data_IF_229244805559
#
_entry.id   IF_229244805559
#
_cell.length_a   1.000
_cell.length_b   1.000
_cell.length_c   1.000
_cell.angle_alpha   90.00
_cell.angle_beta   90.00
_cell.angle_gamma   90.00
#
_symmetry.space_group_name_H-M   'P 1'
#
loop_
_entity.id
_entity.type
_entity.pdbx_description
1 polymer ?
#
# COMPACT_ATOMS: atom_id res chain seq x y z
N UNK A 1 -12.95 -11.28 -18.83
CA UNK A 1 -11.72 -10.07 -18.78
C UNK A 1 -10.94 -10.93 -17.20
N UNK A 2 -9.60 -11.02 -17.98
CA UNK A 2 -8.48 -10.98 -16.53
C UNK A 2 -7.94 -9.90 -16.39
N UNK A 3 -7.78 -9.92 -14.87
CA UNK A 3 -7.67 -8.74 -14.13
C UNK A 3 -6.30 -8.37 -14.22
N UNK A 4 -5.73 -7.62 -14.22
CA UNK A 4 -4.50 -6.89 -14.63
C UNK A 4 -3.81 -5.35 -14.24
N UNK A 5 -2.94 -5.36 -13.06
CA UNK A 5 -3.09 -4.01 -12.13
C UNK A 5 -2.16 -2.82 -13.38
N UNK A 6 -1.80 -3.98 -14.45
CA UNK A 6 -0.82 -2.90 -15.92
C UNK A 6 -2.19 -2.80 -16.69
N UNK A 7 -1.83 -1.75 -17.54
CA UNK A 7 -2.15 -1.27 -18.66
C UNK A 7 -0.78 -1.64 -19.42
N UNK A 8 -1.45 -2.74 -20.03
CA UNK A 8 -0.82 -3.54 -21.19
C UNK A 8 -1.18 -2.43 -22.05
N UNK A 9 -0.80 -2.09 -23.18
CA UNK A 9 -0.95 -1.08 -23.78
C UNK A 9 -1.17 -1.48 -25.13
N UNK A 10 -2.58 -1.46 -25.54
CA UNK A 10 -3.41 -2.29 -27.02
C UNK A 10 -3.24 -0.53 -27.59
N UNK A 11 -2.04 -0.71 -27.90
CA UNK A 11 -1.81 -0.11 -29.54
C UNK A 11 -2.26 -0.43 -30.79
N UNK A 12 -3.47 -0.05 -30.64
CA UNK A 12 -4.91 -0.33 -32.24
C UNK A 12 -5.50 1.12 -32.02
N UNK A 13 -5.17 1.71 -33.47
CA UNK A 13 -5.28 2.89 -34.05
C UNK A 13 -6.69 3.45 -33.59
N UNK A 14 -6.71 4.21 -33.32
CA UNK A 14 -7.92 5.44 -34.09
C UNK A 14 -8.14 6.53 -33.48
N UNK A 15 -7.83 7.95 -33.99
CA UNK A 15 -8.15 9.11 -33.78
C UNK A 15 -7.17 9.98 -33.81
N UNK A 16 -6.56 10.77 -34.62
CA UNK A 16 -6.36 12.27 -34.26
C UNK A 16 -6.89 13.49 -33.32
N UNK A 17 -6.48 13.75 -32.49
CA UNK A 17 -5.88 15.15 -32.23
C UNK A 17 -4.71 15.45 -31.15
N UNK A 18 -4.09 16.34 -31.77
CA UNK A 18 -3.07 17.11 -30.96
C UNK A 18 -3.59 17.64 -29.73
N UNK A 19 -3.17 17.05 -28.57
CA UNK A 19 -2.51 17.73 -27.32
C UNK A 19 -1.44 16.94 -27.04
N UNK A 20 -0.41 17.63 -26.97
CA UNK A 20 0.62 17.26 -25.79
C UNK A 20 0.55 16.16 -24.39
N UNK A 21 -0.12 15.33 -24.41
CA UNK A 21 -0.09 14.44 -23.68
C UNK A 21 1.41 13.63 -23.55
N UNK A 22 1.95 14.07 -22.89
CA UNK A 22 3.14 13.32 -22.15
C UNK A 22 2.63 12.02 -21.56
N UNK A 23 3.43 11.49 -23.13
CA UNK A 23 3.17 9.84 -22.54
C UNK A 23 3.10 9.08 -21.41
N UNK A 24 2.77 9.47 -20.21
CA UNK A 24 2.88 8.64 -19.11
C UNK A 24 2.77 7.21 -19.39
N UNK A 25 3.58 6.11 -19.91
CA UNK A 25 3.48 4.77 -20.03
C UNK A 25 3.40 4.61 -18.73
N UNK A 26 1.98 4.86 -17.95
CA UNK A 26 1.93 4.39 -16.71
C UNK A 26 1.58 2.73 -16.66
N UNK A 27 2.78 2.57 -16.54
CA UNK A 27 2.27 0.49 -16.75
C UNK A 27 1.52 0.46 -15.18
N UNK A 28 0.93 0.74 -14.49
CA UNK A 28 0.69 0.54 -13.03
C UNK A 28 -0.70 1.65 -13.04
N UNK A 29 -1.87 0.52 -13.03
CA UNK A 29 -3.16 1.10 -13.04
C UNK A 29 -3.78 1.83 -11.55
N UNK A 30 -3.10 2.57 -10.84
CA UNK A 30 -3.69 3.66 -9.57
C UNK A 30 -5.06 3.12 -9.11
N UNK A 31 -5.97 3.09 -9.85
CA UNK A 31 -7.59 2.94 -9.79
C UNK A 31 -7.65 1.62 -9.27
N UNK A 32 -7.47 0.57 -10.42
CA UNK A 32 -7.32 -0.73 -9.74
C UNK A 32 -6.75 -1.33 -8.44
N UNK A 33 -5.69 -0.45 -8.17
CA UNK A 33 -4.55 -1.08 -6.99
C UNK A 33 -5.57 -0.13 -5.35
N UNK A 34 -5.88 0.65 -6.25
CA UNK A 34 -6.98 1.33 -4.45
C UNK A 34 -8.59 0.52 -4.62
N UNK A 35 -9.14 -0.22 -5.85
CA UNK A 35 -10.11 -1.03 -5.56
C UNK A 35 -9.93 -2.37 -4.81
N UNK A 36 -9.16 -2.79 -5.42
CA UNK A 36 -8.44 -4.02 -4.75
C UNK A 36 -8.44 -4.26 -3.13
N UNK A 37 -7.98 -2.96 -2.44
CA UNK A 37 -7.71 -2.93 -1.02
C UNK A 37 -8.87 -2.88 -0.46
N UNK A 38 -10.37 -2.31 -1.44
CA UNK A 38 -11.27 -2.14 -1.00
C UNK A 38 -11.78 -3.69 -0.99
N UNK A 39 -11.98 -4.72 -2.22
CA UNK A 39 -12.27 -6.00 -2.46
C UNK A 39 -11.89 -6.85 -1.34
N UNK A 40 -10.53 -6.10 -0.70
CA UNK A 40 -10.11 -7.04 0.32
C UNK A 40 -10.52 -6.63 2.08
N UNK A 41 -11.20 -5.59 1.90
CA UNK A 41 -12.41 -4.98 3.27
C UNK A 41 -12.68 -5.59 3.12
N UNK A 42 -13.93 -5.52 2.17
CA UNK A 42 -15.07 -5.81 1.81
C UNK A 42 -15.13 -7.48 2.25
N UNK A 43 -14.64 -8.18 1.88
CA UNK A 43 -14.53 -9.44 1.40
C UNK A 43 -14.36 -10.53 3.03
N UNK A 44 -13.58 -9.79 4.09
CA UNK A 44 -13.29 -10.05 5.41
C UNK A 44 -14.77 -9.71 6.37
N UNK A 45 -15.70 -8.96 5.45
CA UNK A 45 -16.71 -8.44 6.40
C UNK A 45 -17.74 -9.80 5.87
N UNK A 46 -17.79 -10.18 5.19
CA UNK A 46 -18.60 -11.46 4.07
C UNK A 46 -18.78 -12.91 4.26
N UNK A 47 -19.41 -13.62 5.29
CA UNK A 47 -18.91 -14.91 5.63
C UNK A 47 -19.50 -15.91 4.22
N UNK A 48 -19.88 -15.47 3.53
CA UNK A 48 -20.40 -16.33 2.60
C UNK A 48 -19.09 -17.37 2.00
N UNK A 49 -19.76 -18.49 2.00
CA UNK A 49 -18.86 -19.40 1.24
C UNK A 49 -17.88 -19.80 -0.19
N UNK A 50 -19.12 -18.67 -1.41
CA UNK A 50 -18.19 -18.86 -2.61
C UNK A 50 -17.23 -17.33 -2.36
N UNK A 51 -17.02 -16.69 -1.09
CA UNK A 51 -16.11 -15.41 -1.71
C UNK A 51 -14.71 -15.76 -1.05
N UNK A 52 -14.56 -17.07 -0.79
CA UNK A 52 -12.84 -17.11 -0.36
C UNK A 52 -11.63 -17.49 -0.82
N UNK A 53 -12.18 -17.90 -2.34
CA UNK A 53 -11.23 -18.31 -3.02
C UNK A 53 -11.50 -16.61 -3.68
N UNK A 54 -12.14 -15.92 -3.71
CA UNK A 54 -11.42 -14.68 -4.46
C UNK A 54 -10.92 -13.44 -3.86
N UNK A 55 -10.85 -13.71 -2.50
CA UNK A 55 -10.32 -13.10 -1.11
C UNK A 55 -9.20 -13.56 -1.16
N UNK A 56 -8.76 -15.14 -1.28
CA UNK A 56 -7.42 -15.08 -1.31
C UNK A 56 -6.94 -14.45 -2.71
N UNK A 57 -7.77 -14.71 -3.85
CA UNK A 57 -7.38 -14.22 -5.26
C UNK A 57 -6.20 -12.66 -5.10
N UNK A 58 -7.61 -12.26 -4.36
CA UNK A 58 -6.96 -10.25 -4.29
C UNK A 58 -5.62 -10.15 -3.35
N UNK A 59 -5.79 -11.28 -2.59
CA UNK A 59 -4.33 -11.29 -1.48
C UNK A 59 -3.32 -11.25 -2.01
N UNK A 60 -3.11 -12.61 -2.62
CA UNK A 60 -2.21 -13.08 -3.77
C UNK A 60 -1.89 -12.43 -4.68
N UNK A 61 -2.39 -11.27 -5.43
CA UNK A 61 -2.20 -10.00 -6.01
C UNK A 61 -1.97 -8.94 -5.45
N UNK A 62 -2.29 -8.62 -4.37
CA UNK A 62 -1.83 -7.24 -3.55
C UNK A 62 -0.22 -7.77 -3.05
N UNK A 63 -0.40 -8.97 -2.30
CA UNK A 63 1.41 -9.31 -2.54
C UNK A 63 2.41 -9.02 -4.04
N UNK A 64 2.04 -9.66 -4.98
CA UNK A 64 2.61 -9.32 -6.09
C UNK A 64 2.83 -7.64 -6.19
N UNK A 65 1.94 -7.13 -6.47
CA UNK A 65 1.75 -5.88 -6.25
C UNK A 65 2.98 -5.32 -5.39
N UNK A 66 2.56 -5.49 -4.21
CA UNK A 66 3.37 -4.12 -3.29
C UNK A 66 4.81 -5.00 -3.77
N UNK A 67 5.34 -6.25 -3.79
CA UNK A 67 6.88 -7.00 -4.12
C UNK A 67 7.02 -6.21 -5.77
N UNK A 68 6.31 -5.99 -6.66
CA UNK A 68 6.90 -4.86 -7.99
C UNK A 68 6.60 -3.81 -7.29
N UNK A 69 6.26 -2.70 -6.49
CA UNK A 69 6.59 -1.55 -5.59
C UNK A 69 7.88 -1.59 -5.14
N UNK A 70 8.21 -2.77 -4.50
CA UNK A 70 9.33 -2.98 -3.63
C UNK A 70 10.54 -3.29 -4.36
N UNK A 71 10.78 -3.90 -5.77
CA UNK A 71 11.36 -4.33 -6.59
C UNK A 71 12.27 -3.18 -7.32
N UNK A 72 10.90 -2.37 -7.67
CA UNK A 72 11.52 -0.68 -8.34
C UNK A 72 12.08 0.31 -7.32
N UNK A 73 11.02 0.13 -6.74
CA UNK A 73 11.51 1.29 -5.56
C UNK A 73 13.12 1.11 -4.53
N UNK A 74 13.24 -0.04 -4.18
CA UNK A 74 14.27 -0.47 -3.12
C UNK A 74 15.79 0.06 -4.25
N UNK A 75 16.16 -0.82 -5.22
CA UNK A 75 17.40 -0.35 -5.97
C UNK A 75 17.16 1.73 -6.08
N UNK A 76 15.89 1.98 -6.60
CA UNK A 76 16.01 3.46 -6.68
C UNK A 76 16.83 4.49 -5.44
N UNK A 77 15.86 3.62 -4.40
CA UNK A 77 16.64 4.34 -3.09
C UNK A 77 18.00 4.47 -3.02
N UNK A 78 18.73 2.83 -3.01
CA UNK A 78 20.39 2.55 -2.99
C UNK A 78 20.74 3.44 -4.21
N UNK A 79 20.62 3.41 -4.88
CA UNK A 79 20.96 4.46 -5.95
C UNK A 79 21.06 6.25 -5.88
N UNK A 80 19.61 6.30 -5.50
CA UNK A 80 19.57 7.98 -4.91
C UNK A 80 20.53 8.33 -3.85
N UNK A 81 20.42 7.42 -3.22
CA UNK A 81 21.55 7.75 -1.59
C UNK A 81 22.74 8.11 -2.11
N UNK A 82 23.42 7.47 -3.06
CA UNK A 82 24.77 7.54 -3.64
C UNK A 82 25.15 8.56 -4.99
N UNK A 83 23.51 8.77 -5.90
CA UNK A 83 24.15 10.02 -6.80
C UNK A 83 23.18 11.50 -6.21
N UNK A 84 22.69 11.69 -5.04
CA UNK A 84 21.74 12.25 -4.51
C UNK A 84 20.94 12.73 -6.04
N UNK A 85 20.30 12.29 -6.88
CA UNK A 85 19.85 12.17 -8.13
C UNK A 85 18.52 11.87 -7.88
N UNK A 86 17.53 12.71 -7.61
CA UNK A 86 16.28 13.17 -7.51
C UNK A 86 15.55 12.54 -8.16
N UNK A 87 15.56 12.53 -9.83
CA UNK A 87 15.04 12.13 -10.70
C UNK A 87 14.92 10.10 -10.23
N UNK A 88 15.42 9.74 -9.96
CA UNK A 88 15.68 8.45 -9.96
C UNK A 88 14.90 7.88 -8.75
N UNK A 89 14.34 8.51 -8.05
CA UNK A 89 12.97 8.65 -6.74
C UNK A 89 11.62 8.89 -7.49
N UNK A 90 12.17 10.30 -7.92
CA UNK A 90 10.53 10.51 -8.93
C UNK A 90 10.15 9.73 -9.90
N UNK A 91 10.76 9.29 -10.35
CA UNK A 91 10.49 8.19 -11.39
C UNK A 91 9.83 6.55 -11.21
N UNK A 92 10.24 6.50 -10.01
CA UNK A 92 9.74 5.33 -9.09
C UNK A 92 8.68 5.42 -8.91
N UNK A 93 7.90 3.96 -9.37
CA UNK A 93 6.22 3.43 -9.80
C UNK A 93 5.47 3.89 -8.26
N UNK A 94 6.01 3.41 -7.10
CA UNK A 94 5.39 4.32 -5.97
C UNK A 94 5.55 5.42 -5.95
N UNK A 95 6.33 6.55 -6.26
CA UNK A 95 6.06 8.02 -6.27
C UNK A 95 5.18 8.17 -7.52
N UNK A 96 4.75 7.74 -8.47
CA UNK A 96 3.87 7.92 -9.64
C UNK A 96 2.43 7.50 -9.37
N UNK A 97 2.64 6.44 -8.25
CA UNK A 97 1.17 5.41 -7.97
C UNK A 97 0.55 7.07 -7.07
N UNK A 98 1.37 6.98 -6.12
CA UNK A 98 0.88 7.93 -4.90
C UNK A 98 0.58 9.51 -5.72
N UNK A 99 1.17 9.78 -6.36
CA UNK A 99 0.86 10.54 -7.40
C UNK A 99 -0.34 11.06 -8.29
N UNK A 100 -0.83 9.90 -8.22
CA UNK A 100 -1.96 9.91 -9.38
C UNK A 100 -3.33 10.33 -8.65
N UNK A 101 -3.48 11.26 -9.56
CA UNK A 101 -5.22 12.14 -9.05
C UNK A 101 -6.51 10.79 -8.92
N UNK A 102 -5.89 9.43 -10.09
CA UNK A 102 -7.07 8.56 -9.63
C UNK A 102 -7.30 8.25 -8.52
N UNK A 103 -5.49 7.65 -7.83
CA UNK A 103 -5.98 7.33 -6.25
C UNK A 103 -6.42 8.00 -5.07
N UNK A 104 -7.88 7.42 -5.01
CA UNK A 104 -8.36 8.07 -3.77
C UNK A 104 -7.69 8.05 -2.31
N UNK A 105 -6.57 8.66 -2.02
CA UNK A 105 -5.04 8.08 -1.16
C UNK A 105 -5.99 8.00 0.24
N UNK A 106 -6.92 9.00 0.61
CA UNK A 106 -7.63 8.54 2.07
C UNK A 106 -8.07 7.75 2.39
N UNK A 107 -9.27 6.79 1.58
CA UNK A 107 -9.53 5.79 1.48
C UNK A 107 -8.69 4.76 0.93
N UNK A 108 -8.07 5.01 0.02
CA UNK A 108 -7.02 3.58 0.60
C UNK A 108 -6.11 3.39 1.96
N UNK A 109 -5.51 4.69 2.25
CA UNK A 109 -5.11 4.20 3.50
C UNK A 109 -6.09 3.84 4.26
N UNK A 110 -6.90 4.45 4.62
CA UNK A 110 -8.23 3.49 5.92
C UNK A 110 -8.60 2.71 5.39
N UNK A 111 -8.36 1.59 4.21
CA UNK A 111 -8.24 0.42 3.85
C UNK A 111 -7.19 -0.46 4.56
N UNK A 112 -6.23 0.37 4.30
CA UNK A 112 -5.13 -0.56 4.64
C UNK A 112 -4.61 -0.42 5.89
N UNK A 113 -5.19 0.47 7.02
CA UNK A 113 -5.53 0.73 8.41
C UNK A 113 -6.23 -0.33 8.99
N UNK A 114 -7.42 -0.71 7.98
CA UNK A 114 -8.25 -1.66 8.49
C UNK A 114 -8.10 -3.01 8.56
N UNK A 115 -7.42 -3.66 7.12
CA UNK A 115 -6.90 -4.89 6.95
C UNK A 115 -5.44 -5.06 7.86
N UNK A 116 -5.54 -4.01 8.96
CA UNK A 116 -4.08 -4.44 9.79
C UNK A 116 -4.35 -4.58 10.85
N UNK A 117 -5.76 -4.06 11.40
CA UNK A 117 -6.66 -4.05 12.05
C UNK A 117 -7.44 -5.41 12.52
N UNK A 118 -7.87 -6.07 11.65
CA UNK A 118 -8.76 -7.07 11.56
C UNK A 118 -7.84 -8.16 11.80
N UNK A 119 -6.43 -8.20 11.21
CA UNK A 119 -5.93 -9.66 11.72
C UNK A 119 -5.12 -9.37 13.58
N UNK A 120 -5.10 -8.35 13.94
CA UNK A 120 -4.43 -8.20 15.22
C UNK A 120 -5.62 -9.10 16.20
N UNK A 121 -7.33 -8.47 16.04
CA UNK A 121 -8.13 -9.17 16.59
C UNK A 121 -8.50 -10.39 16.60
N UNK A 122 -8.35 -11.01 15.45
CA UNK A 122 -8.08 -12.45 14.94
C UNK A 122 -7.30 -13.15 15.85
N UNK A 123 -6.14 -12.68 15.62
CA UNK A 123 -5.18 -13.26 16.53
C UNK A 123 -5.17 -13.14 18.29
N UNK A 124 -5.82 -12.16 18.75
CA UNK A 124 -6.27 -12.15 20.14
C UNK A 124 -7.38 -12.77 20.44
N UNK A 125 -8.35 -13.24 19.14
CA UNK A 125 -10.11 -14.12 19.70
C UNK A 125 -8.98 -15.81 19.52
N UNK A 126 -8.67 -16.28 18.27
CA UNK A 126 -7.93 -17.51 18.28
C UNK A 126 -7.09 -18.07 19.23
N UNK A 127 -6.60 -17.38 19.93
CA UNK A 127 -5.75 -17.35 21.04
C UNK A 127 -6.70 -17.85 21.85
N UNK A 128 -8.34 -17.59 22.19
CA UNK A 128 -9.16 -18.15 23.10
C UNK A 128 -10.48 -19.22 22.64
N UNK A 129 -9.90 -19.88 21.53
CA UNK A 129 -10.93 -20.51 20.82
C UNK A 129 -10.30 -21.88 20.18
N UNK A 130 -9.39 -22.64 20.63
CA UNK A 130 -8.77 -23.84 20.13
C UNK A 130 -10.20 -24.65 20.34
N UNK A 131 -10.86 -25.52 19.06
CA UNK A 131 -11.57 -26.59 19.23
C UNK A 131 -11.54 -26.82 18.04
N UNK A 132 -11.58 -27.72 17.02
CA UNK A 132 -11.43 -28.96 16.11
C UNK A 132 -12.29 -29.10 15.37
N UNK A 133 -11.84 -29.02 13.83
CA UNK A 133 -12.29 -30.04 13.13
C UNK A 133 -11.08 -30.11 11.77
N UNK A 134 -10.44 -31.19 11.44
CA UNK A 134 -9.42 -31.37 10.46
C UNK A 134 -9.58 -31.30 8.96
N UNK A 135 -10.59 -31.22 8.31
CA UNK A 135 -10.61 -31.08 7.11
C UNK A 135 -10.89 -29.03 6.59
N UNK A 136 -11.66 -28.67 7.31
CA UNK A 136 -11.68 -27.29 6.95
C UNK A 136 -10.84 -26.29 8.06
N UNK A 137 -9.62 -27.54 8.70
CA UNK A 137 -8.48 -26.80 8.90
C UNK A 137 -7.58 -26.66 8.14
N UNK A 138 -7.09 -27.19 6.88
CA UNK A 138 -6.64 -27.12 6.10
C UNK A 138 -6.97 -25.86 5.46
N UNK A 139 -8.25 -25.48 4.44
CA UNK A 139 -8.72 -24.51 4.39
C UNK A 139 -8.66 -23.14 5.07
N UNK A 140 -8.83 -23.03 6.23
CA UNK A 140 -8.76 -21.89 7.40
C UNK A 140 -7.17 -21.61 7.68
N UNK A 141 -6.28 -22.80 7.50
CA UNK A 141 -4.47 -22.89 7.86
C UNK A 141 -4.49 -21.80 6.81
N UNK A 142 -4.63 -22.18 5.70
CA UNK A 142 -4.42 -21.82 4.32
C UNK A 142 -4.84 -20.23 3.81
N UNK A 143 -6.19 -19.70 4.53
CA UNK A 143 -6.60 -18.80 4.16
C UNK A 143 -5.70 -17.59 5.56
N UNK A 144 -5.49 -18.20 6.70
CA UNK A 144 -4.54 -17.70 7.55
C UNK A 144 -3.24 -17.24 7.26
N UNK A 145 -2.76 -18.40 6.24
CA UNK A 145 -1.44 -17.58 5.87
C UNK A 145 -1.56 -16.86 4.66
N UNK A 146 -2.23 -16.70 4.32
CA UNK A 146 -2.49 -15.54 2.98
C UNK A 146 -2.95 -14.39 3.89
N UNK A 147 -3.36 -14.44 4.63
CA UNK A 147 -4.03 -12.50 5.30
C UNK A 147 -2.70 -12.29 5.86
N UNK A 148 -1.96 -13.63 6.14
CA UNK A 148 -0.68 -13.05 7.03
C UNK A 148 0.16 -12.45 6.47
N UNK A 149 0.88 -13.02 4.97
CA UNK A 149 1.53 -12.24 4.17
C UNK A 149 1.25 -11.20 3.10
N UNK A 150 -0.31 -10.85 3.33
CA UNK A 150 -1.29 -9.55 3.20
C UNK A 150 -0.87 -8.61 4.03
N UNK A 151 -0.65 -8.78 5.03
CA UNK A 151 -0.64 -8.01 6.37
C UNK A 151 1.19 -7.40 5.99
N UNK A 152 1.57 -8.46 5.80
CA UNK A 152 3.33 -8.22 5.58
C UNK A 152 3.21 -6.98 4.45
N UNK A 153 2.70 -7.46 3.22
CA UNK A 153 2.80 -6.53 2.20
C UNK A 153 2.50 -5.37 2.44
N UNK A 154 1.06 -5.00 3.35
CA UNK A 154 0.31 -3.59 4.10
C UNK A 154 1.65 -3.16 4.76
N UNK A 155 2.30 -3.62 5.53
CA UNK A 155 3.36 -3.22 6.22
C UNK A 155 4.71 -2.61 5.58
N UNK A 156 5.29 -3.63 4.49
CA UNK A 156 6.46 -3.18 3.41
C UNK A 156 5.55 -2.09 3.00
N UNK A 157 4.37 -1.77 2.19
CA UNK A 157 3.68 -1.05 1.55
C UNK A 157 3.95 0.62 2.69
N UNK A 158 3.89 0.45 3.57
CA UNK A 158 3.50 1.37 4.60
C UNK A 158 5.15 1.81 4.55
N UNK A 159 6.19 1.36 4.89
CA UNK A 159 7.28 1.19 4.83
C UNK A 159 8.01 2.00 3.95
N UNK A 160 7.81 1.65 2.88
CA UNK A 160 8.11 2.15 1.39
C UNK A 160 7.89 3.48 1.29
N UNK A 161 5.95 4.09 1.46
CA UNK A 161 5.83 5.27 1.48
C UNK A 161 6.23 5.99 2.31
N UNK A 162 6.56 5.57 3.79
CA UNK A 162 7.19 6.86 4.94
C UNK A 162 8.91 7.08 4.04
N UNK A 163 9.29 6.03 3.44
CA UNK A 163 10.59 6.27 3.10
C UNK A 163 10.83 7.07 2.30
N UNK A 164 9.62 6.93 1.11
CA UNK A 164 9.19 7.92 0.40
C UNK A 164 9.42 9.20 0.93
N UNK A 165 8.76 9.72 1.41
CA UNK A 165 8.72 10.83 2.56
C UNK A 165 9.59 11.53 2.75
N UNK A 166 10.17 10.99 3.39
CA UNK A 166 11.78 11.27 4.42
C UNK A 166 12.82 11.14 3.29
N UNK A 167 12.74 10.86 2.30
CA UNK A 167 13.78 10.78 0.97
C UNK A 167 13.14 12.26 0.15
N UNK A 168 11.71 12.43 0.63
CA UNK A 168 11.55 13.74 -0.36
C UNK A 168 11.87 14.78 0.78
N UNK A 169 11.39 14.74 1.62
CA UNK A 169 11.95 16.13 2.69
C UNK A 169 13.03 16.31 2.79
N UNK A 170 14.01 14.92 2.80
CA UNK A 170 15.68 15.12 2.53
C UNK A 170 16.13 16.19 1.75
N UNK A 171 15.42 15.39 0.32
CA UNK A 171 15.82 16.58 -1.36
C UNK A 171 15.24 17.73 -1.49
N UNK A 172 14.38 18.04 -0.82
CA UNK A 172 13.46 18.96 -0.52
C UNK A 172 14.69 20.31 0.48
N UNK A 173 15.09 20.11 1.35
CA UNK A 173 15.77 20.36 2.22
C UNK A 173 16.94 20.64 1.62
N UNK A 174 17.97 19.98 0.85
CA UNK A 174 18.80 19.87 -0.15
C UNK A 174 18.78 20.66 -1.70
N UNK A 175 17.73 21.13 -1.77
CA UNK A 175 17.23 21.91 -2.59
C UNK A 175 16.77 21.14 -4.20
N UNK A 176 16.82 19.92 -3.67
CA UNK A 176 17.44 18.92 -5.49
C UNK A 176 15.68 19.31 -5.89
N UNK A 177 14.71 18.74 -4.79
CA UNK A 177 13.16 19.08 -6.06
C UNK A 177 12.86 20.46 -6.03
N UNK A 178 11.69 20.26 -7.53
CA UNK A 178 10.94 21.42 -7.73
C UNK A 178 9.57 21.75 -7.68
N UNK A 179 8.97 22.59 -7.22
CA UNK A 179 7.38 22.58 -7.62
C UNK A 179 6.92 21.87 -8.06
N UNK A 180 7.26 21.36 -9.64
CA UNK A 180 6.64 20.21 -10.34
C UNK A 180 6.22 18.94 -9.25
N UNK A 181 7.37 18.48 -8.65
CA UNK A 181 7.65 17.26 -8.11
C UNK A 181 6.84 17.25 -6.56
N UNK A 182 5.98 18.27 -6.00
CA UNK A 182 5.09 18.46 -4.93
C UNK A 182 4.00 17.07 -5.19
N UNK A 183 3.77 15.98 -4.44
CA UNK A 183 2.50 15.83 -3.90
C UNK A 183 2.16 16.63 -2.32
N UNK A 184 0.65 17.15 -2.99
CA UNK A 184 0.12 18.24 -2.26
C UNK A 184 0.34 17.59 -0.45
N UNK A 185 -0.17 17.21 0.11
CA UNK A 185 0.30 16.22 1.12
C UNK A 185 1.33 14.97 1.52
N UNK A 186 2.04 15.07 2.33
CA UNK A 186 3.06 13.96 2.89
C UNK A 186 2.15 12.86 2.79
N UNK A 187 2.11 11.63 2.95
CA UNK A 187 1.54 10.83 3.19
C UNK A 187 1.35 9.96 4.26
N UNK A 188 2.71 10.02 5.09
CA UNK A 188 2.60 10.11 6.37
C UNK A 188 1.16 11.06 7.10
N UNK A 189 1.78 11.86 6.90
CA UNK A 189 -0.06 13.37 6.99
C UNK A 189 -1.08 12.50 7.53
N UNK A 190 -1.64 11.60 6.40
CA UNK A 190 -2.80 11.27 5.97
C UNK A 190 -2.77 10.19 6.35
N UNK A 191 -1.95 8.80 6.80
CA UNK A 191 -2.32 7.90 7.61
C UNK A 191 -2.21 8.42 9.36
N UNK A 192 -0.95 9.47 9.89
CA UNK A 192 -1.77 9.86 11.04
C UNK A 192 -2.94 10.70 11.45
N UNK A 193 -3.45 11.69 9.95
CA UNK A 193 -4.74 11.86 10.23
C UNK A 193 -6.16 10.44 10.68
N UNK A 194 -6.26 9.87 9.92
CA UNK A 194 -6.43 8.57 9.93
C UNK A 194 -6.65 8.12 11.43
N UNK A 195 -5.37 7.78 12.08
CA UNK A 195 -4.95 7.14 13.07
C UNK A 195 -5.40 8.25 13.74
N UNK A 196 -5.37 9.60 14.29
CA UNK A 196 -5.90 10.54 14.75
C UNK A 196 -7.93 10.59 14.89
N UNK A 197 -8.17 10.35 13.92
CA UNK A 197 -9.83 10.29 13.43
C UNK A 197 -10.36 9.32 14.29
N UNK A 198 -9.79 8.16 14.28
CA UNK A 198 -10.05 6.61 14.58
C UNK A 198 -8.79 6.28 15.72
N UNK A 199 -8.67 6.58 16.84
CA UNK A 199 -7.83 6.34 17.66
C UNK A 199 -7.95 4.66 18.63
N UNK A 200 -8.81 3.84 17.87
CA UNK A 200 -8.92 2.33 18.47
C UNK A 200 -7.75 1.82 17.39
N UNK A 201 -7.39 2.36 16.33
CA UNK A 201 -6.36 1.71 15.24
C UNK A 201 -5.45 1.95 15.39
N UNK A 202 -5.29 2.87 16.59
CA UNK A 202 -3.89 3.85 17.03
C UNK A 202 -2.63 2.73 17.36
N UNK A 203 -3.24 1.88 18.73
CA UNK A 203 -2.52 1.02 19.29
C UNK A 203 -1.79 -0.25 18.48
N UNK A 204 -2.89 -0.64 17.68
CA UNK A 204 -3.02 -2.09 16.71
C UNK A 204 -2.14 -2.08 15.91
N UNK A 205 -2.35 -0.79 15.48
CA UNK A 205 -1.09 0.13 13.60
C UNK A 205 0.24 -0.07 14.52
N UNK A 206 0.56 0.67 15.47
CA UNK A 206 1.99 0.37 15.90
C UNK A 206 2.22 -0.88 16.27
N UNK A 207 1.44 -1.75 17.01
CA UNK A 207 1.92 -3.10 17.49
C UNK A 207 2.21 -4.08 16.16
N UNK A 208 1.62 -3.26 14.74
CA UNK A 208 2.04 -4.02 13.87
C UNK A 208 3.60 -3.68 12.81
N UNK A 209 3.94 -3.05 12.92
CA UNK A 209 5.20 -3.11 13.10
C UNK A 209 6.17 -3.14 14.29
N UNK A 210 7.43 -4.15 13.75
CA UNK A 210 8.07 -4.77 14.37
C UNK A 210 9.02 -4.19 14.65
N UNK A 211 9.81 -3.71 13.65
CA UNK A 211 11.13 -2.70 13.68
C UNK A 211 11.06 -1.10 14.36
N UNK A 212 11.58 -1.30 15.75
CA UNK A 212 11.28 0.00 16.82
C UNK A 212 11.76 1.35 15.69
N UNK A 213 12.41 1.10 14.52
CA UNK A 213 12.30 2.49 13.68
C UNK A 213 11.44 3.11 13.25
N UNK A 214 10.49 2.15 12.74
CA UNK A 214 9.32 2.25 12.25
C UNK A 214 8.42 3.46 13.16
N UNK A 215 8.34 2.29 14.11
CA UNK A 215 7.34 2.70 15.31
C UNK A 215 7.53 4.26 16.19
N UNK A 216 9.19 4.37 16.45
CA UNK A 216 9.19 5.65 16.47
C UNK A 216 9.27 6.72 15.75
N UNK A 217 9.16 6.59 14.54
CA UNK A 217 9.20 7.37 13.55
C UNK A 217 7.64 7.85 13.72
N UNK A 218 7.03 6.78 13.51
CA UNK A 218 4.98 7.00 13.64
C UNK A 218 5.39 7.90 15.08
N UNK A 219 5.50 7.79 15.84
CA UNK A 219 5.03 8.00 17.35
C UNK A 219 5.60 9.36 17.20
N UNK A 220 6.62 9.80 17.13
CA UNK A 220 7.40 11.64 16.96
C UNK A 220 6.63 12.02 16.55
N UNK A 221 6.03 11.77 15.33
CA UNK A 221 5.26 12.45 13.67
C UNK A 221 3.86 12.73 14.54
N UNK A 222 3.31 11.96 15.06
CA UNK A 222 1.82 11.29 16.11
C UNK A 222 2.08 12.82 16.72
N UNK A 223 3.09 13.01 17.70
CA UNK A 223 2.94 13.35 18.75
C UNK A 223 3.58 15.28 18.14
N UNK A 224 4.38 15.44 17.48
CA UNK A 224 4.93 17.27 16.59
C UNK A 224 3.56 17.85 16.03
N UNK A 225 2.40 16.83 15.78
CA UNK A 225 1.45 17.80 15.58
C UNK A 225 0.90 18.62 16.25
#
# INVERSE_FOLDING_TARGET
QSWSPFLLGNNLASGENGRNTSRSNHLFDSLRFSLLTEAMVEASNDTGANNGLKHIENMVLFQYLVHTLEADFVPRHIAYKESLDWVIIRESVLNVLLGSRKLVFKTFVKNCISLLNQHQREVEDDISSKSASDLDSSLTISSLEFEREALISVKKLFIMVINLDLIRQEADKLGLTSRADGLRNPILEVILEELTYNTIYLSPFLLAFTEWKWKLQIILQYFSR
#
